data_IF_904593558807
#
_entry.id   IF_904593558807
#
_cell.length_a   1.000
_cell.length_b   1.000
_cell.length_c   1.000
_cell.angle_alpha   90.00
_cell.angle_beta   90.00
_cell.angle_gamma   90.00
#
_symmetry.space_group_name_H-M   'P 1'
#
loop_
_entity.id
_entity.type
_entity.pdbx_description
1 polymer ?
#
# COMPACT_ATOMS: atom_id res chain seq x y z
N UNK A 1 -22.67 -18.11 -11.69
CA UNK A 1 -22.27 -18.12 -12.51
C UNK A 1 -20.61 -18.61 -13.15
N UNK A 2 -19.98 -18.07 -11.86
CA UNK A 2 -18.63 -18.30 -12.67
C UNK A 2 -18.01 -19.60 -12.19
N UNK A 3 -18.94 -20.05 -10.97
CA UNK A 3 -18.42 -21.88 -10.59
C UNK A 3 -19.31 -22.48 -11.58
N UNK A 4 -20.71 -22.15 -12.29
CA UNK A 4 -21.58 -22.59 -13.36
C UNK A 4 -20.50 -23.28 -14.27
N UNK A 5 -20.00 -22.09 -14.99
CA UNK A 5 -19.21 -21.97 -15.82
C UNK A 5 -17.55 -22.84 -15.99
N UNK A 6 -17.54 -23.21 -14.54
CA UNK A 6 -16.23 -24.20 -14.39
C UNK A 6 -16.70 -25.46 -14.52
N UNK A 7 -17.73 -25.82 -14.20
CA UNK A 7 -18.34 -27.23 -14.03
C UNK A 7 -18.53 -27.88 -15.24
N UNK A 8 -18.99 -26.76 -16.04
CA UNK A 8 -19.27 -27.11 -17.39
C UNK A 8 -17.76 -26.85 -18.82
N UNK A 9 -16.86 -27.32 -17.66
CA UNK A 9 -15.25 -27.17 -18.45
C UNK A 9 -15.16 -28.83 -18.84
N UNK A 10 -13.90 -29.25 -19.45
CA UNK A 10 -13.44 -30.66 -19.15
C UNK A 10 -12.95 -30.58 -18.26
N UNK A 11 -13.12 -32.28 -17.66
CA UNK A 11 -12.73 -32.33 -16.09
C UNK A 11 -11.46 -32.81 -16.78
N UNK A 12 -10.49 -31.93 -16.27
CA UNK A 12 -8.81 -31.74 -15.98
C UNK A 12 -8.01 -31.39 -14.87
N UNK A 13 -7.09 -31.99 -14.41
CA UNK A 13 -6.56 -31.73 -13.03
C UNK A 13 -6.60 -29.71 -13.05
N UNK A 14 -6.68 -28.73 -13.89
CA UNK A 14 -6.81 -27.21 -14.00
C UNK A 14 -8.09 -27.33 -13.87
N UNK A 15 -8.86 -27.79 -14.43
CA UNK A 15 -10.08 -26.71 -14.30
C UNK A 15 -10.85 -27.74 -12.70
N UNK A 16 -10.27 -28.79 -12.27
CA UNK A 16 -10.01 -28.71 -11.00
C UNK A 16 -9.89 -28.07 -10.22
N UNK A 17 -8.93 -27.54 -9.91
CA UNK A 17 -7.70 -26.42 -9.40
C UNK A 17 -8.69 -24.94 -9.33
N UNK A 18 -9.46 -25.23 -10.64
CA UNK A 18 -9.88 -23.82 -10.87
C UNK A 18 -11.09 -24.12 -10.00
N UNK A 19 -12.09 -24.80 -10.52
CA UNK A 19 -13.36 -24.88 -9.79
C UNK A 19 -13.17 -24.32 -7.94
N UNK A 20 -11.85 -25.48 -7.57
CA UNK A 20 -11.93 -25.16 -5.89
C UNK A 20 -11.08 -24.34 -6.02
N UNK A 21 -10.67 -23.33 -6.65
CA UNK A 21 -9.97 -21.83 -6.38
C UNK A 21 -11.16 -21.06 -5.76
N UNK A 22 -12.28 -21.00 -7.03
CA UNK A 22 -13.56 -20.54 -7.10
C UNK A 22 -14.53 -20.47 -5.98
N UNK A 23 -14.79 -22.14 -5.84
CA UNK A 23 -15.18 -22.44 -4.71
C UNK A 23 -14.67 -21.43 -3.57
N UNK A 24 -13.58 -21.66 -3.11
CA UNK A 24 -13.07 -20.67 -1.93
C UNK A 24 -13.05 -19.04 -2.20
N UNK A 25 -12.60 -18.58 -3.07
CA UNK A 25 -13.18 -17.35 -3.80
C UNK A 25 -14.36 -16.34 -3.09
N UNK A 26 -15.53 -18.07 -3.40
CA UNK A 26 -16.79 -17.63 -3.20
C UNK A 26 -17.38 -17.71 -1.50
N UNK A 27 -16.52 -18.83 -0.49
CA UNK A 27 -16.40 -19.24 0.45
C UNK A 27 -18.26 -20.03 -0.04
N UNK A 28 -17.92 -21.02 -0.77
CA UNK A 28 -18.91 -22.33 -0.96
C UNK A 28 -18.92 -23.32 -0.11
N UNK A 29 -19.95 -23.48 -0.21
CA UNK A 29 -20.36 -24.70 0.84
C UNK A 29 -19.78 -26.62 0.66
N UNK A 30 -19.19 -26.37 -0.85
CA UNK A 30 -19.01 -27.02 -1.55
C UNK A 30 -17.62 -27.76 -1.15
N UNK A 31 -16.89 -26.46 -0.56
CA UNK A 31 -15.40 -26.59 -0.64
C UNK A 31 -14.48 -27.63 0.21
N UNK A 32 -14.99 -27.86 1.15
CA UNK A 32 -14.66 -28.95 1.76
C UNK A 32 -14.52 -30.22 0.88
N UNK A 33 -15.89 -30.24 0.29
CA UNK A 33 -15.98 -32.10 -0.74
C UNK A 33 -14.80 -31.60 -1.66
N UNK A 34 -14.72 -30.57 -2.18
CA UNK A 34 -13.71 -30.14 -3.82
C UNK A 34 -12.29 -30.86 -3.32
N UNK A 35 -11.83 -30.07 -1.64
CA UNK A 35 -10.79 -30.34 -1.31
C UNK A 35 -10.44 -31.97 -1.13
N UNK A 36 -11.56 -32.86 -0.97
CA UNK A 36 -11.29 -34.35 -0.69
C UNK A 36 -11.22 -34.92 -2.46
N UNK A 37 -11.76 -34.61 -2.93
CA UNK A 37 -12.20 -34.89 -4.39
C UNK A 37 -10.93 -34.32 -5.08
N UNK A 38 -10.20 -33.23 -5.13
CA UNK A 38 -8.73 -33.05 -5.42
C UNK A 38 -7.83 -33.94 -4.74
N UNK A 39 -7.40 -34.37 -3.44
CA UNK A 39 -6.73 -35.19 -2.92
C UNK A 39 -7.16 -36.22 -3.01
N UNK A 40 -8.09 -36.85 -3.44
CA UNK A 40 -8.04 -38.38 -4.04
C UNK A 40 -7.44 -38.71 -5.45
N UNK A 41 -7.64 -37.66 -5.99
CA UNK A 41 -7.01 -37.44 -7.55
C UNK A 41 -5.28 -37.09 -7.47
N UNK A 42 -4.89 -36.06 -6.52
CA UNK A 42 -3.93 -35.44 -6.70
C UNK A 42 -2.69 -36.20 -5.64
N UNK A 43 -3.32 -36.70 -4.57
CA UNK A 43 -2.44 -37.02 -3.56
C UNK A 43 -2.01 -36.18 -2.88
N UNK A 44 -0.66 -36.30 -2.29
CA UNK A 44 -0.19 -35.07 -1.52
C UNK A 44 0.44 -33.69 -2.49
N UNK A 45 -0.57 -32.90 -3.27
CA UNK A 45 0.09 -32.48 -4.00
C UNK A 45 0.41 -30.47 -3.46
N UNK A 46 1.07 -30.15 -3.50
CA UNK A 46 1.64 -28.86 -2.97
C UNK A 46 0.63 -27.19 -3.07
N UNK A 47 -0.17 -28.01 -4.49
CA UNK A 47 -1.47 -26.74 -4.46
C UNK A 47 -2.16 -26.90 -3.78
N UNK A 48 -2.74 -27.99 -2.91
CA UNK A 48 -3.80 -28.59 -2.06
C UNK A 48 -3.39 -27.45 -0.98
N UNK A 49 -2.08 -27.49 -0.02
CA UNK A 49 -1.36 -27.13 0.87
C UNK A 49 -1.66 -25.34 0.32
N UNK A 50 -1.39 -24.78 -0.52
CA UNK A 50 -1.51 -23.36 -1.00
C UNK A 50 -2.92 -22.84 -1.27
N UNK A 51 -4.16 -23.60 -1.55
CA UNK A 51 -5.33 -23.23 -1.53
C UNK A 51 -5.83 -23.35 0.07
N UNK A 52 -5.27 -24.41 0.76
CA UNK A 52 -5.33 -24.16 2.40
C UNK A 52 -5.42 -22.96 2.77
N UNK A 53 -3.92 -22.66 2.77
CA UNK A 53 -3.20 -21.38 3.02
C UNK A 53 -4.02 -20.31 2.57
N UNK A 54 -4.32 -20.05 1.22
CA UNK A 54 -5.54 -18.88 0.95
C UNK A 54 -7.00 -19.10 1.20
N UNK A 55 -7.44 -20.29 1.69
CA UNK A 55 -8.78 -20.37 2.27
C UNK A 55 -8.64 -19.64 3.95
N UNK A 56 -7.50 -20.12 4.57
CA UNK A 56 -7.68 -19.80 6.09
C UNK A 56 -6.51 -18.67 6.13
N UNK A 57 -6.30 -17.57 5.18
CA UNK A 57 -5.60 -16.37 5.48
C UNK A 57 -6.21 -15.58 6.51
N UNK A 58 -7.47 -15.17 5.76
CA UNK A 58 -8.64 -14.31 6.49
C UNK A 58 -9.08 -14.45 7.64
N UNK A 59 -8.83 -15.68 8.09
CA UNK A 59 -9.23 -16.38 9.44
C UNK A 59 -8.86 -16.84 10.39
N UNK A 60 -7.59 -17.87 10.00
CA UNK A 60 -6.61 -18.01 10.93
C UNK A 60 -5.35 -17.83 10.49
N UNK A 61 -4.75 -17.03 10.08
CA UNK A 61 -3.14 -16.62 9.56
C UNK A 61 -1.90 -17.61 10.13
N UNK A 62 -2.34 -18.48 11.24
CA UNK A 62 -1.31 -19.29 12.28
C UNK A 62 -1.84 -20.44 11.41
N UNK A 63 -2.74 -21.14 11.46
CA UNK A 63 -3.24 -22.44 10.31
C UNK A 63 -3.05 -22.20 8.70
N UNK A 64 -2.66 -21.00 7.88
CA UNK A 64 -2.72 -20.70 6.78
C UNK A 64 -1.13 -20.60 7.04
N UNK A 65 0.12 -19.72 7.64
CA UNK A 65 1.40 -19.98 7.90
C UNK A 65 1.72 -21.52 7.79
N UNK A 66 0.93 -22.47 8.87
CA UNK A 66 1.51 -23.86 8.42
C UNK A 66 1.42 -24.90 7.21
N UNK A 67 0.33 -24.65 6.76
CA UNK A 67 -0.01 -24.59 4.75
C UNK A 67 1.19 -24.27 4.28
N UNK A 68 1.59 -22.59 4.37
CA UNK A 68 2.25 -22.03 3.53
C UNK A 68 3.87 -22.45 3.70
N UNK A 69 4.12 -23.15 5.41
CA UNK A 69 5.51 -23.60 5.65
C UNK A 69 5.67 -24.58 4.86
N UNK A 70 4.74 -25.72 4.90
CA UNK A 70 4.84 -26.71 3.60
C UNK A 70 5.14 -26.30 2.62
N UNK A 71 3.91 -25.54 1.90
CA UNK A 71 4.27 -25.35 -0.01
C UNK A 71 6.20 -25.03 0.34
N UNK A 72 6.78 -24.16 1.11
CA UNK A 72 8.11 -23.83 1.29
C UNK A 72 8.66 -24.85 1.38
N UNK A 73 8.42 -25.74 1.90
CA UNK A 73 9.28 -26.56 2.23
C UNK A 73 9.29 -27.35 0.84
N UNK A 74 8.51 -27.49 -0.12
CA UNK A 74 8.57 -28.73 -1.22
C UNK A 74 9.22 -27.32 -2.36
N UNK A 75 8.99 -26.59 -2.45
CA UNK A 75 9.20 -25.32 -3.55
C UNK A 75 10.55 -24.20 -2.80
N UNK A 76 11.54 -25.30 -2.55
CA UNK A 76 12.72 -23.89 -1.72
C UNK A 76 13.07 -23.14 -3.53
N UNK A 77 13.11 -22.27 -2.94
CA UNK A 77 13.51 -20.70 -3.92
C UNK A 77 12.04 -19.87 -4.48
N UNK A 78 11.23 -20.46 -4.44
CA UNK A 78 9.78 -19.69 -4.94
C UNK A 78 9.33 -18.55 -3.64
N UNK A 79 9.10 -17.54 -4.64
CA UNK A 79 8.75 -16.25 -4.04
C UNK A 79 7.28 -16.20 -2.87
N UNK A 80 6.37 -16.55 -4.04
CA UNK A 80 4.95 -16.62 -3.47
C UNK A 80 4.67 -17.03 -2.11
N UNK A 81 5.20 -18.43 -1.78
CA UNK A 81 5.03 -18.94 0.11
C UNK A 81 5.74 -17.77 0.48
N UNK A 82 6.72 -17.08 0.59
CA UNK A 82 7.32 -16.31 1.42
C UNK A 82 7.01 -15.21 1.06
N UNK A 83 5.80 -15.05 0.06
CA UNK A 83 5.43 -13.65 0.18
C UNK A 83 4.04 -14.19 1.36
N UNK A 84 3.41 -15.01 0.88
CA UNK A 84 2.40 -15.25 1.87
C UNK A 84 2.43 -15.58 3.32
N UNK A 85 3.69 -15.99 3.86
CA UNK A 85 4.35 -16.09 5.47
C UNK A 85 4.27 -14.77 5.63
N UNK A 86 4.74 -13.96 5.01
CA UNK A 86 4.87 -12.38 5.08
C UNK A 86 3.46 -11.92 5.41
N UNK A 87 2.64 -12.15 4.95
CA UNK A 87 1.11 -11.33 5.10
C UNK A 87 1.02 -12.05 5.83
N UNK A 88 0.70 -13.73 6.31
CA UNK A 88 0.62 -14.07 7.61
C UNK A 88 1.14 -13.32 8.53
N UNK A 89 1.98 -13.04 8.59
CA UNK A 89 2.67 -12.69 9.99
C UNK A 89 2.17 -11.07 10.39
N UNK A 90 1.91 -10.41 9.29
CA UNK A 90 0.88 -9.63 9.43
C UNK A 90 0.30 -9.09 9.89
N UNK A 91 -0.30 -10.51 9.46
CA UNK A 91 -1.86 -10.89 10.20
C UNK A 91 -1.96 -11.12 11.57
N UNK A 92 -1.28 -12.03 11.97
CA UNK A 92 -0.93 -12.34 13.35
C UNK A 92 -0.24 -11.07 13.96
N UNK A 93 -0.03 -9.90 13.66
CA UNK A 93 1.04 -9.52 14.38
C UNK A 93 1.12 -9.07 16.10
N UNK A 94 -0.58 -8.91 16.25
CA UNK A 94 -1.02 -8.96 17.47
C UNK A 94 -0.94 -9.99 19.01
N UNK A 95 -1.23 -10.97 17.95
CA UNK A 95 -1.16 -12.85 18.68
C UNK A 95 0.43 -12.75 18.61
N UNK A 96 1.37 -12.61 17.89
CA UNK A 96 2.62 -13.43 17.25
C UNK A 96 3.37 -14.03 18.39
N UNK A 97 3.41 -14.97 18.55
CA UNK A 97 4.25 -15.59 19.61
C UNK A 97 6.23 -15.03 19.72
N UNK A 98 6.38 -14.83 21.15
CA UNK A 98 7.94 -13.90 20.96
C UNK A 98 8.86 -14.88 20.33
N UNK A 99 9.75 -13.82 19.59
CA UNK A 99 10.66 -14.05 18.74
C UNK A 99 10.29 -15.07 17.59
N UNK A 100 9.22 -14.70 16.93
CA UNK A 100 8.55 -14.93 15.09
C UNK A 100 9.24 -13.57 14.84
N UNK A 101 10.33 -13.79 13.21
CA UNK A 101 10.56 -12.85 12.68
C UNK A 101 9.14 -12.04 12.21
N UNK A 102 9.92 -10.46 12.52
CA UNK A 102 8.58 -9.32 12.34
C UNK A 102 8.94 -9.63 10.17
N UNK A 103 6.98 -9.35 10.44
CA UNK A 103 6.33 -9.38 8.77
C UNK A 103 7.25 -8.37 7.83
N UNK A 104 7.80 -7.27 8.52
CA UNK A 104 8.72 -6.86 7.98
C UNK A 104 9.88 -6.96 6.85
N UNK A 105 10.65 -7.95 7.79
CA UNK A 105 11.91 -8.44 7.03
C UNK A 105 11.49 -9.75 6.24
N UNK A 106 10.29 -10.62 6.44
CA UNK A 106 10.17 -11.52 5.79
C UNK A 106 9.45 -10.83 4.08
N UNK A 107 8.89 -10.13 4.36
CA UNK A 107 8.67 -9.14 2.56
C UNK A 107 10.22 -8.29 2.61
N UNK A 108 11.01 -7.83 3.26
CA UNK A 108 12.32 -7.03 2.84
C UNK A 108 13.00 -8.38 2.01
N UNK A 109 13.01 -9.94 2.33
CA UNK A 109 13.42 -10.84 1.97
C UNK A 109 12.51 -11.13 0.55
N UNK A 110 11.76 -11.06 0.32
CA UNK A 110 10.68 -10.91 -1.42
C UNK A 110 11.14 -9.84 -2.20
N UNK A 111 11.50 -8.64 -1.78
CA UNK A 111 11.68 -7.18 -1.96
C UNK A 111 13.00 -7.47 -2.96
N UNK A 112 13.54 -8.07 -2.17
CA UNK A 112 15.31 -7.90 -2.05
C UNK A 112 15.44 -9.40 -3.34
N UNK A 113 14.97 -10.28 -3.80
CA UNK A 113 15.19 -11.13 -3.99
C UNK A 113 14.92 -10.83 -5.66
N UNK A 114 13.34 -10.42 -5.62
CA UNK A 114 12.42 -9.83 -6.59
C UNK A 114 11.82 -8.22 -6.34
N UNK A 115 12.72 -7.00 -7.27
CA UNK A 115 11.60 -5.96 -6.75
C UNK A 115 10.25 -5.95 -7.57
N UNK A 116 10.13 -6.73 -8.74
CA UNK A 116 8.78 -6.60 -9.43
C UNK A 116 7.61 -7.26 -8.39
N UNK A 117 7.79 -7.68 -7.06
CA UNK A 117 6.80 -7.79 -6.42
C UNK A 117 6.52 -7.14 -5.44
N UNK A 118 5.88 -5.57 -5.66
CA UNK A 118 5.88 -4.75 -4.91
C UNK A 118 5.10 -4.41 -3.85
N UNK A 119 3.88 -5.64 -3.50
CA UNK A 119 3.39 -5.79 -2.74
C UNK A 119 4.28 -5.91 -1.42
N UNK A 120 5.91 -6.52 -1.63
CA UNK A 120 6.56 -7.03 -0.62
C UNK A 120 7.05 -5.63 -0.41
N UNK A 121 7.08 -4.29 -1.30
CA UNK A 121 7.77 -3.17 -0.98
C UNK A 121 6.77 -2.26 -0.02
N UNK A 122 5.33 -2.30 -0.84
CA UNK A 122 4.11 -2.14 0.55
C UNK A 122 4.22 -3.10 1.80
N UNK A 123 4.91 -4.41 1.77
CA UNK A 123 4.12 -4.70 3.20
C UNK A 123 5.71 -4.68 4.15
N UNK A 124 6.90 -3.93 3.15
CA UNK A 124 7.93 -3.58 4.19
C UNK A 124 7.53 -2.05 4.95
N UNK A 125 6.62 -0.97 3.95
CA UNK A 125 6.33 -0.07 4.36
C UNK A 125 5.03 0.03 5.57
N UNK A 126 4.15 -0.94 5.38
CA UNK A 126 3.58 -0.69 6.92
C UNK A 126 3.85 -1.90 7.73
N UNK A 127 4.68 -2.67 7.87
CA UNK A 127 5.10 -3.19 8.74
C UNK A 127 6.56 -2.72 9.64
N UNK A 128 7.36 -2.07 9.31
CA UNK A 128 8.77 -1.62 9.42
C UNK A 128 8.30 -0.13 10.84
N UNK A 129 8.95 0.02 11.70
CA UNK A 129 9.05 0.91 12.50
C UNK A 129 10.10 1.71 11.92
N UNK A 130 11.46 1.83 11.47
CA UNK A 130 11.83 2.74 11.25
C UNK A 130 11.27 3.45 10.17
N UNK A 131 11.29 4.80 9.64
CA UNK A 131 11.43 5.46 8.60
C UNK A 131 12.14 5.68 7.44
N UNK A 132 13.10 5.21 6.98
CA UNK A 132 14.05 5.02 6.28
C UNK A 132 13.96 4.18 6.23
N UNK A 133 13.96 2.73 6.16
CA UNK A 133 13.17 1.60 5.47
C UNK A 133 11.94 1.43 5.13
N UNK A 134 11.05 2.03 5.56
CA UNK A 134 9.69 2.54 4.73
C UNK A 134 10.20 3.12 3.56
N UNK A 135 10.69 4.16 3.37
CA UNK A 135 11.18 4.82 2.32
C UNK A 135 11.78 4.15 1.36
N UNK A 136 13.14 3.82 1.89
CA UNK A 136 13.67 3.04 0.96
C UNK A 136 13.20 1.49 0.52
N UNK A 137 12.09 0.22 1.18
CA UNK A 137 11.11 -0.07 0.57
C UNK A 137 10.23 0.60 -0.91
N UNK A 138 10.01 1.76 -0.58
CA UNK A 138 8.72 2.04 -1.57
C UNK A 138 9.97 3.19 -3.04
N UNK A 139 10.63 3.44 -2.49
CA UNK A 139 11.68 3.87 -3.35
C UNK A 139 11.95 2.76 -4.64
N UNK A 140 12.18 1.53 -3.77
CA UNK A 140 12.80 0.65 -4.40
C UNK A 140 11.40 -0.40 -5.40
N UNK A 141 10.61 0.78 -5.61
CA UNK A 141 9.35 -0.23 -6.54
C UNK A 141 9.40 0.50 -8.21
N UNK A 142 9.52 0.07 -9.22
CA UNK A 142 10.20 0.02 -10.45
C UNK A 142 9.49 1.09 -11.18
N UNK A 143 9.33 2.44 -11.76
CA UNK A 143 8.79 2.72 -12.70
C UNK A 143 7.95 2.64 -13.49
N UNK A 144 8.04 1.41 -14.02
CA UNK A 144 7.31 0.77 -15.34
C UNK A 144 6.51 0.01 -14.69
N UNK A 145 6.37 0.07 -13.07
CA UNK A 145 4.98 -1.19 -12.15
C UNK A 145 3.33 -0.61 -12.36
N UNK A 146 2.66 -0.87 -12.64
CA UNK A 146 1.28 -0.45 -12.44
C UNK A 146 0.88 0.39 -10.87
N UNK A 147 1.95 0.50 -10.05
CA UNK A 147 1.90 1.13 -8.59
C UNK A 147 3.03 1.55 -8.50
N UNK A 148 3.39 2.39 -9.48
CA UNK A 148 4.42 3.05 -8.97
C UNK A 148 3.99 4.63 -9.01
N UNK A 149 2.55 4.81 -9.41
CA UNK A 149 1.84 6.22 -8.43
C UNK A 149 1.33 6.04 -7.29
N UNK A 150 0.97 4.83 -6.38
CA UNK A 150 0.68 4.60 -5.70
C UNK A 150 1.96 4.55 -5.09
N UNK A 151 2.95 4.27 -4.94
CA UNK A 151 4.15 4.18 -4.24
C UNK A 151 4.64 5.53 -3.82
N UNK A 152 4.58 6.48 -4.79
CA UNK A 152 4.98 7.96 -5.14
C UNK A 152 3.91 8.40 -3.97
N UNK A 153 2.94 8.29 -4.38
CA UNK A 153 1.47 8.86 -3.03
C UNK A 153 2.13 8.43 -1.89
N UNK A 154 2.44 7.40 -1.63
CA UNK A 154 2.60 6.74 0.42
C UNK A 154 4.19 7.31 0.21
N UNK A 155 5.41 7.70 -0.69
CA UNK A 155 6.20 8.11 -0.43
C UNK A 155 6.43 9.70 0.00
N UNK A 156 5.14 10.42 -0.66
CA UNK A 156 5.01 11.87 -0.67
C UNK A 156 4.25 11.64 1.03
N UNK A 157 3.25 10.69 1.52
CA UNK A 157 2.68 10.83 2.97
C UNK A 157 3.68 10.48 3.91
N UNK A 158 4.62 9.58 4.12
CA UNK A 158 6.01 9.33 4.73
C UNK A 158 7.01 10.29 5.11
N UNK A 159 7.08 10.79 3.93
CA UNK A 159 7.82 12.41 4.11
C UNK A 159 7.51 13.27 4.42
N UNK A 160 6.32 13.40 4.83
CA UNK A 160 5.41 14.72 5.32
C UNK A 160 4.88 14.60 6.53
N UNK A 161 4.06 13.53 7.12
CA UNK A 161 3.32 13.31 7.86
C UNK A 161 4.02 13.21 8.95
N UNK A 162 5.51 12.77 9.61
CA UNK A 162 6.11 12.67 11.03
C UNK A 162 7.22 13.84 11.02
N UNK A 163 6.98 14.91 11.46
CA UNK A 163 8.06 16.01 12.29
C UNK A 163 8.99 15.78 10.67
N UNK A 164 8.43 16.64 9.34
CA UNK A 164 9.48 16.67 8.42
C UNK A 164 10.21 17.74 8.55
N UNK A 165 11.58 17.18 7.55
CA UNK A 165 12.27 18.82 7.43
C UNK A 165 12.40 18.90 6.03
N UNK A 166 13.32 20.44 6.33
CA UNK A 166 13.50 20.64 4.66
C UNK A 166 13.48 19.84 3.51
N UNK A 167 15.02 19.20 3.56
CA UNK A 167 14.56 17.76 2.59
C UNK A 167 13.63 16.78 2.02
N UNK A 168 12.88 16.84 3.54
CA UNK A 168 11.62 15.78 3.29
C UNK A 168 10.65 16.33 2.47
N UNK A 169 10.51 17.90 2.95
CA UNK A 169 9.72 18.68 2.17
C UNK A 169 9.71 18.49 0.24
N UNK A 170 10.90 18.90 -0.02
CA UNK A 170 11.89 19.47 -1.68
C UNK A 170 11.62 17.86 -1.77
N UNK A 171 11.93 16.43 -0.97
CA UNK A 171 11.67 15.48 -1.72
C UNK A 171 10.31 14.85 -1.94
N UNK A 172 8.93 15.35 -1.15
CA UNK A 172 7.88 15.00 -1.20
C UNK A 172 7.38 15.97 -2.17
N UNK A 173 8.32 16.74 -2.49
CA UNK A 173 7.79 18.07 -3.78
C UNK A 173 7.92 16.92 -5.14
N UNK A 174 9.26 16.67 -5.29
CA UNK A 174 9.96 15.75 -6.08
C UNK A 174 8.63 14.14 -6.73
N UNK A 175 8.08 14.03 -5.46
CA UNK A 175 7.10 12.79 -5.71
C UNK A 175 5.96 13.22 -6.26
N UNK A 176 5.35 14.19 -5.39
CA UNK A 176 4.30 14.60 -6.21
C UNK A 176 4.28 15.27 -7.84
N UNK A 177 5.07 16.07 -8.78
CA UNK A 177 5.75 15.94 -9.70
C UNK A 177 5.91 14.32 -10.58
N UNK A 178 5.81 13.46 -9.88
CA UNK A 178 5.54 12.22 -10.61
C UNK A 178 3.70 11.60 -10.37
N UNK A 179 3.09 12.09 -9.80
CA UNK A 179 1.80 12.34 -10.00
C UNK A 179 0.84 11.90 -11.08
N UNK A 180 1.52 12.71 -11.95
CA UNK A 180 0.66 12.80 -13.30
C UNK A 180 -0.44 12.34 -13.76
N UNK A 181 -1.21 12.47 -14.02
CA UNK A 181 -2.55 11.22 -14.24
C UNK A 181 -3.41 10.83 -13.11
N UNK A 182 -2.92 11.33 -11.98
CA UNK A 182 -3.93 10.68 -10.87
C UNK A 182 -5.54 11.79 -11.50
N UNK A 183 -6.07 10.99 -10.50
CA UNK A 183 -7.97 11.67 -10.08
C UNK A 183 -7.15 13.38 -9.29
N UNK A 184 -8.14 14.26 -10.10
CA UNK A 184 -7.65 15.53 -9.41
C UNK A 184 -8.20 15.74 -7.82
N UNK A 185 -8.87 15.28 -7.08
CA UNK A 185 -9.38 15.27 -5.64
C UNK A 185 -7.96 14.46 -4.71
N UNK A 186 -7.46 13.33 -5.71
CA UNK A 186 -6.15 12.67 -5.18
C UNK A 186 -5.16 13.58 -4.67
N UNK A 187 -4.62 14.15 -6.16
CA UNK A 187 -3.68 15.24 -6.54
C UNK A 187 -4.04 16.56 -5.53
N UNK A 188 -5.00 16.97 -5.40
CA UNK A 188 -5.17 18.13 -4.32
C UNK A 188 -4.94 17.73 -2.77
N UNK A 189 -5.23 16.70 -2.41
CA UNK A 189 -5.23 16.08 -1.26
C UNK A 189 -3.87 15.77 -0.93
N UNK A 190 -2.81 15.17 -2.08
CA UNK A 190 -1.42 15.43 -2.46
C UNK A 190 -0.75 17.02 -1.84
N UNK A 191 -1.36 17.47 -2.76
CA UNK A 191 -0.61 19.31 -2.73
C UNK A 191 -1.31 19.37 -1.47
N UNK A 192 -2.22 19.48 -0.61
CA UNK A 192 -2.42 19.95 0.97
C UNK A 192 -1.80 19.25 1.64
N UNK A 193 -1.25 18.13 1.85
CA UNK A 193 -0.32 17.31 2.47
C UNK A 193 0.99 17.84 2.69
N UNK A 194 1.44 18.23 1.06
CA UNK A 194 3.10 18.90 0.75
C UNK A 194 2.53 19.98 1.49
N UNK A 195 1.86 21.24 0.95
CA UNK A 195 1.91 22.30 1.66
C UNK A 195 1.77 22.48 3.43
N UNK A 196 0.91 21.76 3.88
CA UNK A 196 0.86 21.72 5.54
C UNK A 196 2.38 21.67 5.86
N UNK A 197 3.03 20.63 5.23
CA UNK A 197 4.14 20.19 5.37
C UNK A 197 5.42 21.32 5.58
N UNK A 198 5.19 21.70 4.55
CA UNK A 198 6.18 22.86 3.79
C UNK A 198 5.89 24.22 4.86
N UNK A 199 4.66 24.47 5.26
CA UNK A 199 4.34 25.96 6.75
C UNK A 199 4.55 25.63 7.96
N UNK A 200 4.95 24.23 8.54
CA UNK A 200 4.97 23.76 9.42
C UNK A 200 6.62 23.82 9.44
N UNK A 201 7.55 23.47 8.57
CA UNK A 201 9.02 23.63 8.61
C UNK A 201 9.77 25.06 7.64
N UNK A 202 9.22 25.68 6.92
CA UNK A 202 9.70 26.56 5.99
C UNK A 202 9.57 27.91 7.18
N UNK A 203 10.89 28.23 7.84
CA UNK A 203 11.02 29.75 8.19
C UNK A 203 11.39 30.55 7.32
N UNK A 204 11.80 31.44 7.68
CA UNK A 204 12.72 33.02 7.14
C UNK A 204 13.77 32.67 6.45
N UNK A 205 14.45 32.08 7.26
CA UNK A 205 16.06 31.51 7.09
C UNK A 205 16.09 30.52 6.07
N UNK A 206 14.98 29.27 5.90
CA UNK A 206 14.67 28.48 4.99
C UNK A 206 13.75 28.56 3.53
N UNK A 207 13.54 30.04 3.27
CA UNK A 207 13.08 30.03 2.01
C UNK A 207 14.11 29.88 1.31
N UNK A 208 13.79 29.67 0.18
CA UNK A 208 14.51 29.43 -1.28
C UNK A 208 13.48 30.06 -2.55
N UNK A 209 13.77 31.11 -3.28
CA UNK A 209 12.80 31.45 -3.63
C UNK A 209 12.81 30.99 -5.50
N UNK A 210 14.30 30.47 -5.13
CA UNK A 210 14.80 30.13 -6.46
C UNK A 210 14.08 28.53 -7.03
N UNK A 211 14.06 28.09 -5.32
CA UNK A 211 13.33 26.46 -5.33
C UNK A 211 12.02 26.63 -5.88
N UNK A 212 11.31 25.39 -6.79
CA UNK A 212 9.86 25.14 -6.90
C UNK A 212 9.54 23.34 -6.81
N UNK A 213 8.23 23.73 -5.80
CA UNK A 213 7.47 22.84 -5.91
C UNK A 213 6.22 22.90 -6.49
N UNK A 214 6.02 21.99 -7.52
CA UNK A 214 4.55 21.90 -8.57
C UNK A 214 4.51 23.37 -8.51
N UNK A 215 5.55 24.29 -9.20
CA UNK A 215 5.22 25.60 -9.72
C UNK A 215 5.20 26.57 -8.51
N UNK A 216 5.35 26.23 -7.56
CA UNK A 216 5.34 27.09 -6.27
C UNK A 216 6.27 27.75 -5.76
N UNK A 217 7.12 28.19 -5.59
CA UNK A 217 7.61 28.86 -4.61
C UNK A 217 8.34 28.74 -3.34
N UNK A 218 9.37 28.00 -2.57
CA UNK A 218 9.96 27.67 -1.82
C UNK A 218 10.15 28.98 -0.34
N UNK A 219 8.51 29.47 -0.44
CA UNK A 219 8.67 30.83 -0.06
C UNK A 219 7.53 30.78 1.13
N UNK A 220 7.40 31.07 2.14
CA UNK A 220 6.14 30.80 3.33
C UNK A 220 4.99 31.91 2.79
N UNK A 221 5.08 32.87 2.03
CA UNK A 221 3.47 33.40 1.98
C UNK A 221 3.12 32.51 0.52
N UNK A 222 3.70 32.14 -0.61
CA UNK A 222 3.59 31.82 -1.72
C UNK A 222 2.96 30.32 -1.81
N UNK A 223 3.54 29.23 -0.47
CA UNK A 223 2.97 28.03 0.06
C UNK A 223 1.69 28.48 0.59
N UNK A 224 1.33 29.71 1.77
CA UNK A 224 0.65 29.98 2.45
C UNK A 224 -0.89 29.85 1.32
N UNK A 225 -0.57 30.77 0.64
CA UNK A 225 -1.87 30.60 -0.47
C UNK A 225 -1.66 29.92 -1.69
N UNK A 226 -1.07 28.71 -2.05
CA UNK A 226 -1.24 27.39 -2.41
C UNK A 226 -1.95 26.63 -1.33
N UNK A 227 -1.75 26.86 -0.35
CA UNK A 227 -2.52 26.01 0.72
C UNK A 227 -3.90 26.40 0.98
N UNK A 228 -4.00 27.89 0.88
CA UNK A 228 -5.29 28.22 1.26
C UNK A 228 -6.36 27.95 -0.53
N UNK A 229 -6.01 28.25 -1.62
CA UNK A 229 -6.56 27.74 -3.01
C UNK A 229 -6.69 26.37 -2.90
N UNK A 230 -5.79 25.54 -2.31
CA UNK A 230 -6.14 23.79 -2.54
C UNK A 230 -7.23 23.77 -1.51
N UNK A 231 -7.10 23.57 -0.37
CA UNK A 231 -8.50 23.44 0.73
C UNK A 231 -9.62 23.95 0.67
N UNK A 232 -9.96 25.30 -0.29
CA UNK A 232 -10.55 25.83 -1.16
C UNK A 232 -11.38 24.98 -2.23
N UNK A 233 -10.60 24.61 -3.11
CA UNK A 233 -11.02 23.46 -4.03
C UNK A 233 -11.65 22.37 -3.35
N UNK A 234 -10.67 21.72 -2.26
CA UNK A 234 -11.47 20.16 -1.90
C UNK A 234 -12.46 20.49 -1.19
N UNK A 235 -12.61 21.50 -0.71
CA UNK A 235 -13.94 22.18 0.34
C UNK A 235 -15.04 22.19 -0.72
N UNK A 236 -15.11 22.87 -1.62
CA UNK A 236 -16.23 22.82 -2.99
C UNK A 236 -16.68 21.78 -3.27
N UNK A 237 -16.01 20.88 -2.96
CA UNK A 237 -16.13 19.00 -3.93
C UNK A 237 -16.55 17.94 -2.97
N UNK A 238 -16.58 18.62 -1.74
CA UNK A 238 -16.96 17.92 -0.58
C UNK A 238 -18.44 17.62 -0.30
N UNK A 239 -19.27 16.78 0.47
CA UNK A 239 -20.12 17.10 0.26
C UNK A 239 -20.40 17.12 1.96
N UNK A 240 -20.06 16.43 2.66
CA UNK A 240 -19.90 16.99 4.07
C UNK A 240 -19.82 18.14 3.95
N UNK A 241 -21.19 19.23 4.93
CA UNK A 241 -20.92 20.16 5.17
C UNK A 241 -19.77 20.36 6.92
N UNK A 242 -19.54 19.82 7.90
CA UNK A 242 -18.89 19.71 8.54
C UNK A 242 -17.08 19.57 7.65
N UNK A 243 -17.03 18.72 7.22
CA UNK A 243 -16.00 18.55 6.48
C UNK A 243 -15.41 20.18 5.92
N UNK A 244 -16.59 20.38 4.65
CA UNK A 244 -16.11 21.79 4.53
C UNK A 244 -15.75 23.46 5.42
N UNK A 245 -16.62 23.10 6.20
CA UNK A 245 -16.68 24.14 7.58
C UNK A 245 -14.97 23.59 7.70
N UNK A 246 -14.78 22.45 8.16
CA UNK A 246 -13.19 22.99 8.74
C UNK A 246 -11.99 22.97 7.76
N UNK A 247 -12.38 22.72 6.49
CA UNK A 247 -11.49 22.85 5.42
C UNK A 247 -11.30 24.27 5.30
N UNK A 248 -12.26 25.26 5.14
CA UNK A 248 -12.60 26.41 5.00
C UNK A 248 -12.02 27.32 6.16
N UNK A 249 -12.21 26.71 7.74
CA UNK A 249 -11.80 27.15 8.78
C UNK A 249 -10.27 27.28 8.69
N UNK A 250 -9.36 26.01 8.16
CA UNK A 250 -8.02 26.03 8.40
C UNK A 250 -7.67 26.92 6.80
N UNK A 251 -8.29 26.83 5.77
CA UNK A 251 -7.69 27.47 4.79
C UNK A 251 -8.11 29.03 5.37
N UNK A 252 -8.60 29.84 5.93
CA UNK A 252 -8.91 31.01 5.79
C UNK A 252 -7.75 31.95 7.49
N UNK A 253 -7.26 30.69 8.59
CA UNK A 253 -6.29 30.57 9.23
C UNK A 253 -4.66 31.36 8.82
N UNK A 254 -4.33 30.09 7.41
CA UNK A 254 -3.11 30.30 6.68
C UNK A 254 -3.23 31.30 5.54
N UNK A 255 -4.42 32.17 5.61
CA UNK A 255 -4.88 33.37 4.61
C UNK A 255 -3.10 34.21 4.85
N UNK A 256 -2.73 34.40 3.46
CA UNK A 256 -1.38 35.78 3.86
C UNK A 256 -2.35 37.02 4.10
N UNK A 257 -1.61 37.52 4.77
CA UNK A 257 -1.71 39.11 5.30
C UNK A 257 -1.59 40.15 4.60
N UNK A 258 -2.32 40.51 3.27
CA UNK A 258 -1.98 41.49 2.15
C UNK A 258 -2.46 42.87 3.42
N UNK A 259 -1.96 43.61 3.09
CA UNK A 259 -2.08 44.78 4.23
C UNK A 259 -2.58 45.99 2.36
N UNK A 260 -3.62 46.36 2.65
CA UNK A 260 -4.08 47.37 2.05
C UNK A 260 -3.61 48.81 2.50
#
# INVERSE_FOLDING_TARGET
RAIELAESLPDTDESRLALLRMAIEADAPETDRLFDEAADRFGADWRLDWYRGVRDLGRDPEAAAAHFRTVRARLPGELAPMLALAVCAELAADTAAPGSAPASKLYDQVRRADPTYTSAAFGVARCAGDRAVRIAALEGVPAASSQYRAAQQALLVERVRRQPDKDAVVAAGANLDNLDGIDTLQADLARAELWRAALAVIGPDLEEPGRRLDGVPLVREAMASAYDAVLRRIAANCDSPLTRWALVTEANRNRPRTWL
#
